data_IF_116393598286
#
_entry.id   IF_116393598286
#
_cell.length_a   1.000
_cell.length_b   1.000
_cell.length_c   1.000
_cell.angle_alpha   90.00
_cell.angle_beta   90.00
_cell.angle_gamma   90.00
#
_symmetry.space_group_name_H-M   'P 1'
#
loop_
_entity.id
_entity.type
_entity.pdbx_description
1 polymer ?
#
# COMPACT_ATOMS: atom_id res chain seq x y z
N UNK A 1 -19.66 -3.25 16.04
CA UNK A 1 -19.09 -4.29 14.98
C UNK A 1 -18.03 -3.38 14.13
N UNK A 2 -17.33 -3.89 13.74
CA UNK A 2 -16.50 -2.74 12.52
C UNK A 2 -17.34 -2.81 11.24
N UNK A 3 -18.13 -1.27 11.24
CA UNK A 3 -18.80 -1.77 9.96
C UNK A 3 -18.07 -0.34 9.30
N UNK A 4 -16.94 -1.49 8.58
CA UNK A 4 -15.64 -0.85 7.28
C UNK A 4 -16.02 -1.52 6.42
N UNK A 5 -16.68 -1.02 5.32
CA UNK A 5 -17.14 -1.36 3.74
C UNK A 5 -15.95 -1.52 3.00
N UNK A 6 -14.39 -2.12 3.23
CA UNK A 6 -13.67 -2.13 2.42
C UNK A 6 -12.85 -3.53 2.67
N UNK A 7 -13.68 -4.46 2.51
CA UNK A 7 -13.52 -5.91 2.69
C UNK A 7 -12.10 -6.31 2.77
N UNK A 8 -11.31 -5.81 1.74
CA UNK A 8 -9.72 -5.54 1.54
C UNK A 8 -8.99 -5.02 2.44
N UNK A 9 -9.17 -4.60 3.44
CA UNK A 9 -8.39 -4.05 4.73
C UNK A 9 -7.89 -5.08 4.96
N UNK A 10 -6.50 -4.70 6.24
CA UNK A 10 -5.88 -5.80 7.32
C UNK A 10 -7.10 -5.72 8.48
N UNK A 11 -7.59 -5.06 8.35
CA UNK A 11 -8.49 -4.70 9.83
C UNK A 11 -9.88 -5.95 9.64
N UNK A 12 -10.10 -6.30 8.78
CA UNK A 12 -11.01 -7.36 7.57
C UNK A 12 -10.49 -8.81 7.58
N UNK A 13 -9.60 -9.32 8.16
CA UNK A 13 -8.94 -10.35 8.22
C UNK A 13 -8.45 -10.88 9.41
N UNK A 14 -8.42 -11.99 9.40
CA UNK A 14 -8.03 -12.70 10.67
C UNK A 14 -6.51 -12.39 11.04
N UNK A 15 -6.16 -12.16 12.49
CA UNK A 15 -4.78 -11.73 12.82
C UNK A 15 -3.81 -12.82 12.28
N UNK A 16 -3.59 -14.32 12.63
CA UNK A 16 -3.41 -14.97 11.92
C UNK A 16 -2.98 -14.94 10.22
N UNK A 17 -3.40 -14.34 9.52
CA UNK A 17 -3.62 -14.20 8.27
C UNK A 17 -2.59 -12.74 7.79
N UNK A 18 -2.66 -12.08 8.57
CA UNK A 18 -1.89 -10.64 8.85
C UNK A 18 -0.48 -10.93 9.00
N UNK A 19 -0.48 -11.68 9.80
CA UNK A 19 0.74 -12.38 10.88
C UNK A 19 1.63 -13.15 9.68
N UNK A 20 1.16 -14.11 8.68
CA UNK A 20 1.74 -14.82 7.78
C UNK A 20 2.02 -14.26 6.79
N UNK A 21 1.09 -12.95 6.12
CA UNK A 21 1.63 -12.17 5.19
C UNK A 21 2.88 -11.07 5.63
N UNK A 22 2.82 -10.89 6.81
CA UNK A 22 4.09 -9.57 7.08
C UNK A 22 4.99 -10.54 7.22
N UNK A 23 4.86 -12.17 7.99
CA UNK A 23 6.25 -12.83 7.86
C UNK A 23 7.09 -12.75 6.63
N UNK A 24 5.97 -13.59 5.34
CA UNK A 24 6.23 -14.27 4.52
C UNK A 24 6.93 -12.78 3.53
N UNK A 25 6.67 -11.60 3.83
CA UNK A 25 7.00 -10.35 3.12
C UNK A 25 8.91 -9.90 3.83
N UNK A 26 8.79 -10.50 4.98
CA UNK A 26 9.91 -10.25 5.75
C UNK A 26 10.89 -11.11 5.13
N UNK A 27 10.95 -12.56 5.48
CA UNK A 27 11.84 -13.54 4.87
C UNK A 27 12.01 -13.73 3.45
N UNK A 28 11.10 -12.56 2.73
CA UNK A 28 11.60 -12.28 1.15
C UNK A 28 12.50 -11.02 0.44
N UNK A 29 13.08 -10.47 2.00
CA UNK A 29 13.73 -8.86 1.85
C UNK A 29 15.09 -9.39 2.57
N UNK A 30 15.12 -10.46 3.31
CA UNK A 30 16.48 -10.57 4.50
C UNK A 30 17.63 -10.26 3.19
N UNK A 31 17.40 -10.64 2.41
CA UNK A 31 19.21 -10.66 1.33
C UNK A 31 18.92 -10.01 -0.18
N UNK A 32 18.59 -9.36 -0.26
CA UNK A 32 18.14 -8.14 -1.56
C UNK A 32 17.04 -7.13 -0.96
N UNK A 33 16.70 -6.46 -0.06
CA UNK A 33 15.88 -5.80 0.31
C UNK A 33 16.26 -4.26 0.26
N UNK A 34 15.91 -2.96 0.26
CA UNK A 34 16.44 -1.44 0.09
C UNK A 34 16.89 -1.99 1.10
N UNK A 35 17.32 -1.97 2.48
CA UNK A 35 17.84 -2.00 3.62
C UNK A 35 19.84 -2.42 3.86
N UNK A 36 19.63 -3.84 2.33
CA UNK A 36 20.90 -5.12 2.04
C UNK A 36 21.47 -3.99 0.31
N UNK A 37 21.34 -2.60 0.48
CA UNK A 37 21.38 -2.18 -0.54
C UNK A 37 23.05 -0.97 -0.37
N UNK A 38 23.90 -0.75 -1.40
CA UNK A 38 24.66 0.76 -0.85
C UNK A 38 24.14 1.70 -0.47
N UNK A 39 25.02 2.74 0.58
CA UNK A 39 23.88 3.72 0.80
C UNK A 39 23.75 4.61 0.33
N UNK A 40 25.17 5.11 -0.87
CA UNK A 40 24.61 6.15 -2.14
C UNK A 40 23.27 5.41 -2.94
N UNK A 41 23.05 4.75 -3.08
CA UNK A 41 22.12 3.75 -4.12
C UNK A 41 20.46 4.06 -3.22
N UNK A 42 20.67 3.78 -1.99
CA UNK A 42 19.52 4.11 -1.07
C UNK A 42 19.44 5.24 -0.81
N UNK A 43 20.16 6.55 -0.80
CA UNK A 43 19.65 7.96 -0.94
C UNK A 43 19.47 8.60 -1.63
N UNK A 44 19.95 7.62 -3.26
CA UNK A 44 19.38 8.49 -4.37
C UNK A 44 18.04 7.56 -4.77
N UNK A 45 17.47 6.48 -5.08
CA UNK A 45 16.55 5.92 -4.91
C UNK A 45 15.54 6.96 -3.90
N UNK A 46 15.72 7.22 -2.48
CA UNK A 46 14.91 7.72 -1.42
C UNK A 46 14.70 9.14 -2.02
N UNK A 47 15.96 9.65 -2.21
CA UNK A 47 15.80 11.24 -3.13
C UNK A 47 14.33 11.52 -4.08
N UNK A 48 14.74 10.26 -5.59
CA UNK A 48 14.04 10.16 -6.46
C UNK A 48 12.30 9.93 -5.93
N UNK A 49 12.22 9.22 -5.31
CA UNK A 49 11.02 8.68 -4.51
C UNK A 49 10.51 10.33 -3.68
N UNK A 50 10.89 10.77 -3.23
CA UNK A 50 11.15 12.09 -2.17
C UNK A 50 10.36 13.52 -3.31
N UNK A 51 10.71 13.58 -4.37
CA UNK A 51 11.04 14.63 -5.12
C UNK A 51 9.32 13.90 -6.36
N UNK A 52 9.71 12.86 -6.22
CA UNK A 52 8.18 12.40 -7.14
C UNK A 52 6.86 12.11 -6.36
N UNK A 53 7.10 12.45 -4.79
CA UNK A 53 6.24 12.49 -3.67
C UNK A 53 5.44 13.89 -3.90
N UNK A 54 4.52 14.01 -4.28
CA UNK A 54 3.93 15.32 -4.02
C UNK A 54 3.71 16.13 -2.48
N UNK A 55 4.32 15.71 -1.90
CA UNK A 55 4.64 15.89 -0.41
C UNK A 55 3.04 15.00 0.22
N UNK A 56 3.06 15.57 1.81
CA UNK A 56 2.01 14.77 2.10
C UNK A 56 0.71 15.77 1.99
N UNK A 57 -0.66 14.65 2.03
CA UNK A 57 -1.90 15.31 1.71
C UNK A 57 -2.03 15.93 2.77
N UNK A 58 -2.73 17.33 2.69
CA UNK A 58 -3.95 17.89 3.60
C UNK A 58 -4.84 17.32 4.41
N UNK A 59 -4.73 16.69 5.54
CA UNK A 59 -6.77 16.60 6.07
C UNK A 59 -7.51 16.95 5.15
N UNK A 60 -8.59 16.68 4.19
CA UNK A 60 -9.92 17.45 3.79
C UNK A 60 -9.49 17.89 2.60
N UNK A 61 -8.35 18.09 2.07
CA UNK A 61 -8.02 18.57 0.72
C UNK A 61 -8.88 17.62 0.14
N UNK A 62 -9.02 18.43 -1.20
CA UNK A 62 -9.87 17.84 -2.60
C UNK A 62 -8.76 16.75 -3.33
N UNK A 63 -7.32 16.76 -3.01
CA UNK A 63 -6.30 15.89 -3.64
C UNK A 63 -6.03 14.73 -2.52
N UNK A 64 -6.38 14.46 -1.47
CA UNK A 64 -6.64 13.39 -0.07
C UNK A 64 -7.87 12.84 -0.47
N UNK A 65 -9.02 14.16 -0.86
CA UNK A 65 -10.68 13.05 -0.83
C UNK A 65 -10.23 12.34 -2.53
N UNK A 66 -9.98 12.83 -3.05
CA UNK A 66 -9.45 12.17 -4.73
C UNK A 66 -8.88 10.98 -4.67
N UNK A 67 -7.60 11.00 -3.67
CA UNK A 67 -6.87 9.79 -3.78
C UNK A 67 -7.25 8.22 -2.83
N UNK A 68 -8.10 8.83 -1.96
CA UNK A 68 -9.12 7.99 -1.10
C UNK A 68 -9.81 7.22 -2.23
N UNK A 69 -10.76 8.12 -3.00
CA UNK A 69 -11.88 7.81 -3.29
C UNK A 69 -11.12 6.71 -4.89
N UNK A 70 -10.22 7.48 -5.19
CA UNK A 70 -9.78 6.27 -5.92
C UNK A 70 -8.99 5.29 -5.48
N UNK A 71 -8.26 4.78 -4.52
CA UNK A 71 -8.18 3.69 -4.14
C UNK A 71 -8.89 3.03 -3.78
N UNK A 72 -10.40 3.94 -3.09
CA UNK A 72 -11.83 2.70 -2.92
C UNK A 72 -12.22 1.99 -3.88
N UNK A 73 -12.04 2.69 -5.54
CA UNK A 73 -12.87 2.43 -6.58
C UNK A 73 -11.66 1.02 -6.95
N UNK A 74 -10.28 1.29 -7.07
CA UNK A 74 -9.16 -0.20 -7.55
C UNK A 74 -9.72 -1.22 -6.88
N UNK A 75 -10.69 -1.30 -5.62
CA UNK A 75 -10.68 -2.53 -5.17
C UNK A 75 -11.94 -3.22 -5.79
N UNK A 76 -12.85 -2.06 -5.96
CA UNK A 76 -14.08 -2.71 -6.98
C UNK A 76 -13.93 -3.19 -8.56
N UNK A 77 -12.83 -2.37 -8.70
CA UNK A 77 -12.13 -3.29 -9.91
C UNK A 77 -12.36 -4.05 -10.57
N UNK A 78 -12.15 -5.33 -9.43
CA UNK A 78 -11.64 -6.66 -9.67
C UNK A 78 -12.46 -7.33 -9.50
N UNK A 79 -13.72 -7.36 -10.10
CA UNK A 79 -15.50 -8.10 -9.60
C UNK A 79 -15.99 -7.59 -10.88
N UNK A 80 -15.46 -7.01 -11.66
CA UNK A 80 -16.75 -7.08 -13.08
C UNK A 80 -15.69 -7.43 -14.35
N UNK A 81 -15.72 -7.98 -14.62
CA UNK A 81 -15.04 -9.00 -15.89
C UNK A 81 -16.70 -9.98 -16.59
N UNK A 82 -17.10 -9.20 -17.36
CA UNK A 82 -18.69 -9.67 -17.78
C UNK A 82 -18.05 -11.20 -18.33
N UNK A 83 -18.50 -12.24 -18.46
CA UNK A 83 -18.54 -13.59 -18.82
C UNK A 83 -19.03 -13.56 -20.46
N UNK A 84 -17.78 -14.09 -21.61
CA UNK A 84 -18.71 -14.02 -22.53
C UNK A 84 -18.00 -15.44 -23.47
#
# INVERSE_FOLDING_TARGET
MVDNPNPGNFHNRPHEEVENIARKGGQSSHHSGFASMDREKQRNIASKGGHASRGKFEPGSPRAKEAGRRGGKAIHHQQEEPEE
#
